data_IF_061545648355
#
_entry.id   IF_061545648355
#
_cell.length_a   1.000
_cell.length_b   1.000
_cell.length_c   1.000
_cell.angle_alpha   90.00
_cell.angle_beta   90.00
_cell.angle_gamma   90.00
#
_symmetry.space_group_name_H-M   'P 1'
#
loop_
_entity.id
_entity.type
_entity.pdbx_description
1 polymer ?
#
# COMPACT_ATOMS: atom_id res chain seq x y z
N UNK A 1 19.12 -8.85 1.56
CA UNK A 1 18.83 -9.12 3.06
C UNK A 1 18.69 -7.60 3.62
N UNK A 2 17.53 -6.76 3.27
CA UNK A 2 17.97 -5.29 3.71
C UNK A 2 16.76 -4.57 4.89
N UNK A 3 16.52 -5.45 5.61
CA UNK A 3 15.55 -5.57 6.59
C UNK A 3 16.18 -5.94 7.94
N UNK A 4 17.16 -6.01 8.22
CA UNK A 4 17.85 -6.35 9.33
C UNK A 4 18.71 -5.15 10.10
N UNK A 5 18.83 -4.13 8.90
CA UNK A 5 19.68 -3.07 9.62
C UNK A 5 19.49 -1.92 10.48
N UNK A 6 17.77 -2.10 11.03
CA UNK A 6 17.33 -1.59 12.06
C UNK A 6 16.73 -1.74 13.02
N UNK A 7 17.31 -2.04 14.88
CA UNK A 7 17.54 -2.62 15.26
C UNK A 7 15.91 -2.37 15.85
N UNK A 8 15.43 -3.11 16.75
CA UNK A 8 14.12 -3.13 17.28
C UNK A 8 14.68 -1.37 18.32
N UNK A 9 13.05 -0.82 17.84
CA UNK A 9 12.96 0.07 18.44
C UNK A 9 11.57 1.07 19.05
N UNK A 10 11.59 1.90 19.42
CA UNK A 10 9.94 2.09 19.98
C UNK A 10 8.93 2.30 18.99
N UNK A 11 9.61 2.59 18.12
CA UNK A 11 8.96 2.53 16.60
C UNK A 11 7.91 1.67 15.68
N UNK A 12 8.83 0.32 15.91
CA UNK A 12 8.79 -1.00 16.09
C UNK A 12 7.39 -1.50 17.09
N UNK A 13 7.22 -1.33 18.27
CA UNK A 13 6.21 -1.51 19.16
C UNK A 13 5.03 -0.41 18.56
N UNK A 14 5.00 0.60 18.27
CA UNK A 14 4.23 1.26 17.73
C UNK A 14 3.40 0.63 16.60
N UNK A 15 4.20 0.22 15.64
CA UNK A 15 3.52 -0.38 14.32
C UNK A 15 3.02 -2.02 14.84
N UNK A 16 3.80 -2.61 15.29
CA UNK A 16 3.26 -3.32 16.11
C UNK A 16 1.83 -3.80 17.10
N UNK A 17 1.76 -2.40 17.43
CA UNK A 17 0.44 -2.38 17.94
C UNK A 17 -0.91 -1.35 16.95
N UNK A 18 -0.43 -0.92 16.40
CA UNK A 18 -1.32 -0.63 15.23
C UNK A 18 -1.63 -2.09 14.50
N UNK A 19 -1.30 -2.82 14.36
CA UNK A 19 -1.26 -4.04 13.88
C UNK A 19 -2.22 -4.72 14.47
N UNK A 20 -1.71 -4.65 15.96
CA UNK A 20 -3.13 -5.15 17.13
C UNK A 20 -4.03 -4.42 16.90
N UNK A 21 -4.64 -3.36 16.48
CA UNK A 21 -5.63 -2.60 16.75
C UNK A 21 -6.51 -2.88 15.54
N UNK A 22 -5.88 -3.62 14.17
CA UNK A 22 -6.53 -3.86 13.46
C UNK A 22 -7.22 -5.34 14.08
N UNK A 23 -6.71 -5.88 14.60
CA UNK A 23 -6.90 -7.35 14.72
C UNK A 23 -8.89 -6.66 15.20
N UNK A 24 -8.46 -6.31 16.65
CA UNK A 24 -9.55 -5.61 17.43
C UNK A 24 -10.47 -5.64 16.42
N UNK A 25 -10.04 -4.38 15.99
CA UNK A 25 -11.35 -3.72 14.77
C UNK A 25 -12.15 -4.93 14.24
N UNK A 26 -11.51 -5.83 13.51
CA UNK A 26 -11.78 -6.89 12.76
C UNK A 26 -12.42 -7.76 13.35
N UNK A 27 -12.27 -8.16 14.31
CA UNK A 27 -12.39 -9.07 15.37
C UNK A 27 -11.93 -10.28 15.02
N UNK A 28 -10.65 -10.30 13.75
CA UNK A 28 -10.25 -11.76 12.97
C UNK A 28 -8.42 -11.35 13.15
N UNK A 29 -7.60 -12.66 12.38
CA UNK A 29 -6.90 -12.45 12.23
C UNK A 29 -6.19 -11.55 11.28
N UNK A 30 -5.41 -10.60 10.95
CA UNK A 30 -4.90 -10.21 9.86
C UNK A 30 -4.71 -10.34 8.70
N UNK A 31 -4.36 -11.48 8.06
CA UNK A 31 -4.25 -12.58 7.66
C UNK A 31 -4.90 -13.53 7.57
N UNK A 32 -5.23 -13.87 6.40
CA UNK A 32 -6.48 -14.67 6.02
C UNK A 32 -6.63 -15.29 4.83
N UNK A 33 -5.62 -16.86 4.32
CA UNK A 33 -5.38 -17.25 3.88
C UNK A 33 -6.30 -17.55 2.77
N UNK A 34 -7.81 -18.61 3.59
CA UNK A 34 -8.74 -18.48 2.52
C UNK A 34 -9.94 -17.66 1.81
N UNK A 35 -9.53 -15.80 2.28
CA UNK A 35 -9.98 -15.00 1.70
C UNK A 35 -9.61 -14.75 -0.04
N UNK A 36 -10.24 -13.83 -0.64
CA UNK A 36 -9.88 -13.82 -1.62
C UNK A 36 -8.72 -12.23 -1.90
N UNK A 37 -7.90 -12.45 -2.30
CA UNK A 37 -6.60 -11.77 -2.97
C UNK A 37 -6.87 -10.50 -2.07
N UNK A 38 -7.69 -9.80 -2.52
CA UNK A 38 -7.94 -8.02 -2.58
C UNK A 38 -8.40 -8.08 -0.64
N UNK A 39 -8.88 -9.21 0.09
CA UNK A 39 -9.17 -9.48 1.03
C UNK A 39 -8.15 -10.14 2.24
N UNK A 40 -7.39 -10.81 2.12
CA UNK A 40 -6.49 -11.73 2.76
C UNK A 40 -5.66 -10.65 3.83
N UNK A 41 -5.66 -9.50 3.18
CA UNK A 41 -5.02 -8.90 4.57
C UNK A 41 -5.67 -7.45 4.87
N UNK A 42 -5.82 -7.70 5.88
CA UNK A 42 -7.11 -6.58 6.54
C UNK A 42 -6.57 -5.31 6.76
N UNK A 43 -5.59 -5.03 7.18
CA UNK A 43 -5.41 -3.89 7.24
C UNK A 43 -5.40 -3.11 5.88
N UNK A 44 -5.06 -3.30 5.18
CA UNK A 44 -5.39 -3.44 3.49
C UNK A 44 -6.60 -3.00 2.95
N UNK A 45 -7.27 -3.69 3.70
CA UNK A 45 -8.82 -4.03 3.16
C UNK A 45 -9.83 -2.68 3.65
N UNK A 46 -9.05 -2.58 5.11
CA UNK A 46 -9.47 -1.36 6.19
C UNK A 46 -9.14 -0.22 5.19
N UNK A 47 -7.89 -0.14 4.97
CA UNK A 47 -7.46 1.05 4.51
C UNK A 47 -8.72 1.63 3.15
N UNK A 48 -8.37 0.51 1.72
CA UNK A 48 -9.81 0.57 0.92
C UNK A 48 -11.53 1.01 1.40
N UNK A 49 -11.72 0.77 2.27
CA UNK A 49 -13.05 0.97 2.73
C UNK A 49 -12.72 2.49 3.58
N UNK A 50 -11.83 2.51 4.15
CA UNK A 50 -11.69 3.88 4.80
C UNK A 50 -11.77 5.42 3.91
N UNK A 51 -10.99 4.74 2.22
CA UNK A 51 -10.45 5.91 1.95
C UNK A 51 -12.40 6.03 0.79
N UNK A 52 -13.02 5.02 0.76
CA UNK A 52 -14.29 5.03 0.23
C UNK A 52 -15.68 5.71 1.27
N UNK A 53 -14.61 5.92 2.56
CA UNK A 53 -16.00 6.12 3.30
C UNK A 53 -16.77 5.24 3.85
N UNK A 54 -16.46 3.62 3.52
CA UNK A 54 -17.50 2.40 3.40
C UNK A 54 -16.98 2.11 4.76
N UNK A 55 -16.05 2.25 5.80
CA UNK A 55 -15.01 1.70 6.79
C UNK A 55 -16.08 0.85 7.35
N UNK A 56 -17.05 1.09 8.07
CA UNK A 56 -18.13 0.52 9.00
C UNK A 56 -18.96 -0.80 8.33
N UNK A 57 -18.53 -1.26 6.46
CA UNK A 57 -19.27 -2.67 6.45
C UNK A 57 -18.00 -3.41 6.62
N UNK A 58 -16.28 -3.52 6.95
CA UNK A 58 -15.33 -4.12 7.63
C UNK A 58 -15.15 -3.99 9.00
N UNK A 59 -15.33 -3.40 9.98
CA UNK A 59 -15.44 -2.89 11.22
C UNK A 59 -16.76 -3.57 11.52
N UNK A 60 -16.32 -4.87 12.74
CA UNK A 60 -17.61 -5.17 13.73
C UNK A 60 -17.79 -4.35 14.85
N UNK A 61 -19.01 -3.95 14.78
CA UNK A 61 -19.20 -2.59 15.80
C UNK A 61 -20.71 -3.10 16.34
N UNK A 62 -21.33 -3.01 17.68
CA UNK A 62 -22.33 -3.40 17.79
C UNK A 62 -23.43 -1.92 18.56
N UNK A 63 -23.07 -0.59 18.50
CA UNK A 63 -23.77 0.36 18.72
C UNK A 63 -23.11 1.82 17.58
N UNK A 64 -23.97 2.44 17.63
CA UNK A 64 -23.44 4.00 17.21
C UNK A 64 -22.28 4.70 17.70
N UNK A 65 -22.28 4.41 19.72
CA UNK A 65 -21.19 5.17 20.10
C UNK A 65 -19.73 4.06 19.54
N UNK A 66 -20.14 2.87 19.65
CA UNK A 66 -18.58 2.23 18.87
C UNK A 66 -18.39 2.53 17.64
N UNK A 67 -19.19 3.01 16.83
CA UNK A 67 -19.16 3.30 15.51
C UNK A 67 -17.96 4.72 15.49
N UNK A 68 -18.27 5.50 16.34
CA UNK A 68 -17.18 6.84 16.38
C UNK A 68 -15.86 6.27 16.77
N UNK A 69 -16.01 5.70 17.73
CA UNK A 69 -14.66 4.51 18.64
C UNK A 69 -14.06 4.08 17.62
N UNK A 70 -14.64 3.50 16.45
CA UNK A 70 -13.67 2.34 15.97
C UNK A 70 -13.52 3.24 14.52
N UNK A 71 -14.24 3.86 14.20
CA UNK A 71 -13.63 5.36 13.51
C UNK A 71 -12.06 6.27 13.80
N UNK A 72 -12.47 5.97 15.22
CA UNK A 72 -10.82 7.05 15.51
C UNK A 72 -10.01 6.05 15.73
N UNK A 73 -10.24 4.51 16.58
CA UNK A 73 -9.23 3.60 16.03
C UNK A 73 -8.34 3.28 14.85
N UNK A 74 -9.49 3.04 14.03
CA UNK A 74 -8.90 3.28 12.76
C UNK A 74 -7.61 4.35 12.37
N UNK A 75 -8.01 5.28 12.35
CA UNK A 75 -7.56 6.53 11.63
C UNK A 75 -6.17 6.42 12.65
N UNK A 76 -6.30 6.38 14.11
CA UNK A 76 -4.68 6.04 15.18
C UNK A 76 -3.95 4.70 14.45
N UNK A 77 -4.65 3.49 14.17
CA UNK A 77 -4.09 2.55 13.44
C UNK A 77 -3.10 2.84 12.14
N UNK A 78 -3.76 3.39 11.74
CA UNK A 78 -3.14 3.85 10.02
C UNK A 78 -1.83 5.16 10.32
N UNK A 79 -1.76 5.83 11.29
CA UNK A 79 -1.03 6.52 11.94
C UNK A 79 0.26 5.82 12.13
N UNK A 80 -0.15 4.54 13.31
CA UNK A 80 0.78 3.21 13.97
C UNK A 80 1.42 2.76 12.85
N UNK A 81 0.62 2.02 11.81
CA UNK A 81 1.10 1.58 10.72
C UNK A 81 1.68 2.08 9.36
N UNK A 82 2.48 3.32 9.53
CA UNK A 82 2.87 4.22 8.24
C UNK A 82 4.35 3.47 7.71
N UNK A 83 4.48 3.69 6.44
CA UNK A 83 5.67 2.71 6.38
C UNK A 83 7.04 3.52 6.62
N UNK A 84 7.20 4.46 6.83
CA UNK A 84 8.61 5.54 7.43
C UNK A 84 8.27 5.47 9.03
N UNK A 85 8.86 4.92 9.44
CA UNK A 85 9.06 5.11 11.34
C UNK A 85 8.62 6.52 11.95
N UNK A 86 9.23 7.61 10.99
CA UNK A 86 9.64 9.06 11.79
C UNK A 86 7.88 9.58 11.94
N UNK A 87 7.41 8.90 10.46
CA UNK A 87 5.85 9.24 10.65
C UNK A 87 4.70 8.92 11.50
N UNK A 88 5.31 7.39 12.34
CA UNK A 88 4.68 6.87 13.22
C UNK A 88 4.60 7.76 14.59
N UNK A 89 3.43 8.19 15.35
CA UNK A 89 3.04 8.91 16.30
C UNK A 89 4.44 8.55 17.43
N UNK A 90 4.19 9.09 18.93
CA UNK A 90 5.03 8.25 19.67
C UNK A 90 4.01 7.65 20.56
N UNK A 91 4.00 6.71 21.37
CA UNK A 91 2.88 6.01 22.51
C UNK A 91 2.11 7.14 23.10
N UNK A 92 2.66 8.18 23.72
CA UNK A 92 1.90 9.11 23.99
C UNK A 92 0.98 9.23 23.48
N UNK A 93 1.24 10.23 22.12
CA UNK A 93 0.23 10.86 21.60
C UNK A 93 -0.68 9.77 20.77
N UNK A 94 -0.73 7.99 20.92
CA UNK A 94 -1.52 7.14 20.21
C UNK A 94 -2.41 7.28 21.65
N UNK A 95 -2.51 7.18 22.74
CA UNK A 95 -3.16 7.57 23.92
C UNK A 95 -4.07 8.49 23.82
N UNK A 96 -3.40 9.58 23.64
CA UNK A 96 -3.88 10.75 23.64
C UNK A 96 -5.76 10.87 22.40
N UNK A 97 -4.81 10.29 21.27
CA UNK A 97 -5.72 10.62 19.95
C UNK A 97 -6.89 8.91 20.09
N UNK A 98 -6.66 7.57 20.98
CA UNK A 98 -7.51 6.85 21.67
C UNK A 98 -8.15 7.29 22.13
N UNK A 99 -7.98 8.31 23.36
CA UNK A 99 -8.96 8.60 24.83
C UNK A 99 -9.80 10.23 24.23
N UNK A 100 -9.50 10.52 22.91
CA UNK A 100 -10.11 11.95 22.46
C UNK A 100 -10.16 13.06 22.50
N UNK A 101 -8.76 13.08 23.28
CA UNK A 101 -7.83 14.55 24.04
C UNK A 101 -7.42 15.21 23.26
N UNK A 102 -6.99 14.42 21.37
CA UNK A 102 -6.62 15.35 20.45
C UNK A 102 -7.25 15.17 19.46
N UNK A 103 -7.55 15.92 18.63
CA UNK A 103 -8.25 15.47 16.80
C UNK A 103 -6.85 15.11 16.19
N UNK A 104 -7.69 13.90 15.71
CA UNK A 104 -6.60 13.06 14.20
C UNK A 104 -6.86 13.68 12.88
N UNK A 105 -5.85 14.18 12.27
CA UNK A 105 -5.46 14.88 11.07
C UNK A 105 -5.93 13.13 10.42
N UNK A 106 -6.40 13.38 8.96
CA UNK A 106 -6.62 12.02 7.97
C UNK A 106 -4.89 11.80 7.50
N UNK A 107 -5.12 10.38 7.90
CA UNK A 107 -4.02 9.48 7.68
C UNK A 107 -2.81 9.33 6.28
N UNK A 108 -1.93 9.34 6.26
CA UNK A 108 -1.90 9.12 4.38
C UNK A 108 -2.07 7.60 4.59
N UNK A 109 -1.94 6.90 3.27
CA UNK A 109 -2.11 5.59 3.09
C UNK A 109 -1.03 4.96 3.54
N UNK A 110 -0.59 3.99 4.42
CA UNK A 110 0.18 3.49 4.48
C UNK A 110 0.65 2.30 3.60
N UNK A 111 0.09 2.00 2.99
CA UNK A 111 0.41 1.02 2.09
C UNK A 111 0.31 0.91 0.14
N UNK A 112 0.51 2.40 0.33
CA UNK A 112 0.81 2.64 -1.35
C UNK A 112 1.22 1.80 -1.91
N UNK A 113 2.78 1.44 -1.42
CA UNK A 113 3.47 0.28 -1.70
C UNK A 113 2.89 -1.12 -2.57
N UNK A 114 2.11 -1.45 -1.90
CA UNK A 114 1.12 -2.81 -1.89
C UNK A 114 -0.32 -2.70 -3.12
N UNK A 115 -0.39 -1.30 -3.15
CA UNK A 115 -1.32 -0.99 -4.14
C UNK A 115 -0.83 -0.08 -5.48
N UNK A 116 0.43 -0.13 -5.63
CA UNK A 116 1.05 -0.04 -6.68
C UNK A 116 0.33 -0.96 -7.57
N UNK A 117 0.00 -1.05 -8.42
CA UNK A 117 0.09 -1.84 -10.17
C UNK A 117 1.80 -1.81 -10.15
N UNK A 118 2.20 -3.36 -10.51
CA UNK A 118 3.55 -3.60 -11.33
C UNK A 118 4.15 -2.60 -12.43
N UNK A 119 4.29 -1.92 -12.13
CA UNK A 119 4.89 -0.68 -13.14
C UNK A 119 5.18 -1.29 -14.14
N UNK A 120 4.84 -2.06 -15.13
CA UNK A 120 5.18 -2.62 -16.38
C UNK A 120 6.52 -3.43 -16.47
N UNK A 121 6.41 -4.78 -15.96
CA UNK A 121 7.38 -5.83 -15.97
C UNK A 121 8.12 -6.38 -17.60
N UNK A 122 8.32 -5.48 -17.85
CA UNK A 122 8.95 -5.31 -19.39
C UNK A 122 9.74 -4.30 -19.91
N UNK A 123 10.89 -4.39 -19.00
CA UNK A 123 11.73 -3.26 -19.63
C UNK A 123 13.39 -4.24 -19.17
N UNK A 124 13.54 -4.88 -20.15
CA UNK A 124 15.30 -5.19 -20.30
C UNK A 124 15.50 -6.23 -21.48
N UNK A 125 14.31 -6.64 -22.18
CA UNK A 125 14.91 -7.93 -23.35
C UNK A 125 15.16 -6.96 -24.13
N UNK A 126 16.31 -6.04 -24.75
CA UNK A 126 17.19 -5.93 -25.76
C UNK A 126 18.35 -5.90 -25.75
N UNK A 127 19.04 -6.90 -26.16
CA UNK A 127 20.62 -7.26 -26.81
C UNK A 127 21.32 -6.34 -26.23
N UNK A 128 22.81 -7.20 -26.26
CA UNK A 128 24.17 -6.76 -26.50
C UNK A 128 24.61 -8.08 -26.41
N UNK A 129 25.63 -8.77 -27.62
CA UNK A 129 26.51 -8.27 -28.24
C UNK A 129 26.83 -9.49 -29.29
N UNK A 130 27.16 -9.13 -30.29
CA UNK A 130 28.77 -8.75 -31.12
C UNK A 130 28.31 -10.03 -32.60
N UNK A 131 29.43 -9.63 -33.43
CA UNK A 131 29.96 -9.02 -34.02
C UNK A 131 30.21 -9.36 -35.44
N UNK A 132 30.27 -8.41 -36.14
CA UNK A 132 31.17 -7.72 -37.59
C UNK A 132 30.36 -8.37 -39.17
N UNK A 133 30.06 -7.93 -40.24
CA UNK A 133 30.92 -7.34 -41.31
C UNK A 133 30.19 -6.78 -42.48
N UNK A 134 30.56 -5.22 -42.84
CA UNK A 134 30.09 -4.89 -43.87
C UNK A 134 30.28 -5.69 -45.55
N UNK A 135 29.38 -5.18 -46.09
CA UNK A 135 29.36 -5.17 -47.68
C UNK A 135 28.77 -4.45 -48.18
N UNK A 136 29.25 -3.05 -48.96
CA UNK A 136 28.83 -2.43 -50.30
C UNK A 136 27.67 -1.83 -50.83
N UNK A 137 27.49 -0.61 -50.93
CA UNK A 137 26.32 -0.06 -51.66
C UNK A 137 26.20 -0.41 -53.36
N UNK A 138 25.16 -0.69 -53.81
CA UNK A 138 24.59 -0.84 -55.60
C UNK A 138 23.34 0.47 -55.66
N UNK A 139 23.61 0.96 -56.54
CA UNK A 139 22.31 2.36 -57.08
C UNK A 139 21.47 1.13 -58.02
N UNK A 140 20.23 1.55 -57.88
CA UNK A 140 19.25 1.75 -58.84
C UNK A 140 17.83 1.93 -59.07
N UNK A 141 17.70 3.29 -59.56
CA UNK A 141 16.78 3.57 -60.38
C UNK A 141 15.21 3.06 -59.85
N UNK A 142 14.48 4.47 -60.57
CA UNK A 142 13.37 5.37 -60.31
C UNK A 142 12.50 4.56 -61.14
N UNK A 143 11.05 5.51 -60.94
CA UNK A 143 9.46 5.18 -61.14
C UNK A 143 8.71 4.25 -60.61
N UNK A 144 7.50 4.75 -59.75
CA UNK A 144 6.64 5.99 -60.08
C UNK A 144 5.61 5.24 -59.88
N UNK A 145 4.57 6.34 -59.57
CA UNK A 145 2.87 6.36 -59.84
C UNK A 145 2.28 5.16 -58.84
N UNK A 146 0.76 6.22 -58.53
CA UNK A 146 -0.28 6.06 -58.05
C UNK A 146 -1.40 4.93 -58.03
N UNK A 147 -2.35 4.93 -57.21
CA UNK A 147 -3.74 4.37 -56.78
C UNK A 147 -4.12 3.34 -56.45
N UNK A 148 -4.84 3.36 -55.72
CA UNK A 148 -6.41 2.89 -55.17
C UNK A 148 -6.83 1.42 -55.19
N UNK A 149 -7.28 1.07 -54.58
CA UNK A 149 -8.55 0.07 -54.43
C UNK A 149 -8.80 -0.03 -53.09
#
# INVERSE_FOLDING_TARGET
EMWMQAGASEKCDVYSFGILLFEILGRRRNFDEAAPESQQWFPKLAWTKYDSNELMEVVESCDEQDEKTAHRMCEVAFWCVQQQPEARPPMSVVVKMLEGEMDIAPPANPFQHLMAAPAAANLWITTTSSVNTALTPANGVSRGSNEIV
#
